data_IF_873353631141
#
_entry.id   IF_873353631141
#
_cell.length_a   1.000
_cell.length_b   1.000
_cell.length_c   1.000
_cell.angle_alpha   90.00
_cell.angle_beta   90.00
_cell.angle_gamma   90.00
#
_symmetry.space_group_name_H-M   'P 1'
#
loop_
_entity.id
_entity.type
_entity.pdbx_description
1 polymer ?
#
# COMPACT_ATOMS: atom_id res chain seq x y z
N UNK A 1 9.74 -3.88 23.28
CA UNK A 1 8.85 -3.63 22.02
C UNK A 1 9.97 -3.40 20.95
N UNK A 2 11.00 -2.29 21.01
CA UNK A 2 11.44 -1.63 19.74
C UNK A 2 12.49 -3.47 19.38
N UNK A 3 13.42 -3.78 20.06
CA UNK A 3 14.32 -4.93 19.96
C UNK A 3 12.86 -6.56 18.93
N UNK A 4 11.86 -6.57 19.53
CA UNK A 4 10.92 -7.40 18.71
C UNK A 4 10.74 -6.81 17.46
N UNK A 5 10.38 -5.40 17.26
CA UNK A 5 10.12 -4.84 16.04
C UNK A 5 10.94 -5.29 15.08
N UNK A 6 12.45 -4.64 15.48
CA UNK A 6 13.47 -4.72 14.45
C UNK A 6 14.12 -6.37 13.97
N UNK A 7 13.36 -6.98 14.90
CA UNK A 7 13.82 -8.49 14.76
C UNK A 7 12.04 -9.08 13.72
N UNK A 8 11.45 -8.51 13.67
CA UNK A 8 10.05 -8.71 12.79
C UNK A 8 10.66 -8.13 11.41
N UNK A 9 10.87 -7.47 11.59
CA UNK A 9 11.35 -6.50 10.13
C UNK A 9 12.32 -7.07 9.42
N UNK A 10 13.19 -7.44 10.06
CA UNK A 10 14.45 -8.50 9.57
C UNK A 10 13.69 -10.01 9.55
N UNK A 11 13.30 -10.52 10.23
CA UNK A 11 13.19 -11.65 9.94
C UNK A 11 11.46 -12.22 8.67
N UNK A 12 10.78 -11.38 8.92
CA UNK A 12 9.51 -11.14 8.38
C UNK A 12 9.19 -10.36 7.32
N UNK A 13 9.44 -8.95 7.67
CA UNK A 13 9.51 -8.00 6.83
C UNK A 13 10.42 -8.17 5.35
N UNK A 14 11.94 -8.34 5.65
CA UNK A 14 12.73 -8.67 4.76
C UNK A 14 12.93 -9.85 4.52
N UNK A 15 13.17 -10.68 5.48
CA UNK A 15 13.82 -12.34 5.23
C UNK A 15 15.19 -12.24 5.23
N UNK A 16 15.74 -11.51 6.38
CA UNK A 16 17.55 -10.98 5.43
C UNK A 16 17.97 -12.80 6.13
N UNK A 17 18.77 -12.87 4.91
CA UNK A 17 19.49 -14.15 4.56
C UNK A 17 21.19 -14.16 5.27
N UNK A 18 21.93 -15.16 5.83
CA UNK A 18 23.13 -14.86 6.32
C UNK A 18 23.73 -14.47 5.04
N UNK A 19 24.59 -13.72 4.77
CA UNK A 19 25.64 -13.20 4.12
C UNK A 19 25.08 -12.15 3.13
N UNK A 20 23.94 -12.08 3.27
CA UNK A 20 23.39 -10.95 2.29
C UNK A 20 23.54 -9.88 3.19
N UNK A 21 23.64 -8.39 1.90
CA UNK A 21 23.33 -7.27 2.15
C UNK A 21 22.87 -6.29 2.64
N UNK A 22 21.86 -5.71 3.46
CA UNK A 22 20.88 -5.44 4.37
C UNK A 22 21.14 -3.53 3.89
N UNK A 23 20.25 -3.23 2.74
CA UNK A 23 20.15 -1.61 2.73
C UNK A 23 19.04 -0.70 3.42
N UNK A 24 19.36 0.15 4.47
CA UNK A 24 18.21 0.52 5.26
C UNK A 24 18.27 1.88 4.80
N UNK A 25 16.82 2.10 4.55
CA UNK A 25 16.66 3.99 4.28
C UNK A 25 16.22 3.90 5.52
N UNK A 26 16.18 5.79 6.45
CA UNK A 26 15.31 5.35 7.02
C UNK A 26 15.92 7.20 7.45
N UNK A 27 14.23 7.99 8.26
CA UNK A 27 14.93 9.22 8.29
C UNK A 27 15.88 9.53 9.73
N UNK A 28 16.50 10.87 9.51
CA UNK A 28 17.55 11.03 11.22
C UNK A 28 16.76 10.75 12.34
N UNK A 29 15.15 10.99 12.59
CA UNK A 29 14.51 10.90 13.79
C UNK A 29 14.16 9.85 13.87
N UNK A 30 14.52 8.25 12.94
CA UNK A 30 14.55 6.82 13.26
C UNK A 30 15.48 6.72 13.59
N UNK A 31 16.98 7.44 14.03
CA UNK A 31 18.37 7.01 14.24
C UNK A 31 18.11 5.88 15.13
N UNK A 32 17.56 6.35 16.50
CA UNK A 32 18.10 5.07 17.21
C UNK A 32 17.10 3.64 17.02
N UNK A 33 15.85 4.05 16.49
CA UNK A 33 15.69 2.61 15.58
C UNK A 33 16.69 2.08 14.87
N UNK A 34 16.66 2.43 13.98
CA UNK A 34 17.75 2.15 13.13
C UNK A 34 19.00 1.55 13.19
N UNK A 35 19.79 2.19 14.41
CA UNK A 35 20.49 1.53 15.27
C UNK A 35 20.38 -0.27 15.89
N UNK A 36 19.12 -0.31 17.01
CA UNK A 36 18.77 -1.47 17.41
C UNK A 36 18.32 -2.53 15.16
N UNK A 37 18.02 -1.48 14.64
CA UNK A 37 17.89 -2.93 13.35
C UNK A 37 19.31 -3.46 12.99
N UNK A 38 20.36 -2.71 13.00
CA UNK A 38 21.54 -2.61 12.43
C UNK A 38 22.31 -3.62 13.43
N UNK A 39 21.97 -3.55 14.55
CA UNK A 39 22.85 -4.14 15.78
C UNK A 39 22.01 -6.03 15.27
N UNK A 40 20.59 -5.79 15.45
CA UNK A 40 20.13 -7.25 14.96
C UNK A 40 20.03 -7.45 13.54
N UNK A 41 20.44 -6.71 12.84
CA UNK A 41 20.96 -7.34 11.50
C UNK A 41 22.28 -8.20 11.41
N UNK A 42 23.74 -7.87 11.95
CA UNK A 42 24.82 -8.29 12.05
C UNK A 42 24.58 -9.33 13.46
N UNK A 43 24.05 -9.33 13.75
CA UNK A 43 23.49 -11.25 14.96
C UNK A 43 22.77 -11.99 14.16
N UNK A 44 21.77 -11.72 13.43
CA UNK A 44 21.21 -12.64 12.21
C UNK A 44 22.26 -13.13 11.15
N UNK A 45 23.17 -12.40 10.63
CA UNK A 45 24.67 -12.89 10.35
C UNK A 45 24.47 -11.60 8.69
N UNK A 46 24.14 -10.28 8.78
CA UNK A 46 24.53 -9.76 7.78
C UNK A 46 25.75 -9.36 6.96
N UNK A 47 26.04 -9.96 5.99
CA UNK A 47 27.24 -9.31 5.51
C UNK A 47 27.50 -8.01 5.11
N UNK A 48 26.85 -7.25 5.60
CA UNK A 48 27.21 -5.59 5.64
C UNK A 48 26.03 -4.72 5.84
N UNK A 49 25.89 -3.98 6.40
CA UNK A 49 24.40 -3.03 6.00
C UNK A 49 24.84 -1.74 5.99
N UNK A 50 24.12 -1.12 4.76
CA UNK A 50 24.44 0.55 4.66
C UNK A 50 23.50 0.98 4.74
N UNK A 51 23.46 2.38 5.53
CA UNK A 51 22.12 2.77 5.85
C UNK A 51 21.82 4.38 4.79
N UNK A 52 20.90 4.62 4.17
CA UNK A 52 20.57 5.97 3.62
C UNK A 52 19.69 6.85 4.25
N UNK A 53 20.14 7.77 4.66
CA UNK A 53 19.58 9.21 5.66
C UNK A 53 19.07 9.77 4.88
N UNK A 54 17.67 10.59 5.33
CA UNK A 54 17.09 11.64 4.87
C UNK A 54 16.75 12.08 5.91
N UNK A 55 16.16 13.50 5.57
CA UNK A 55 16.18 14.82 7.00
C UNK A 55 14.36 15.23 5.83
N UNK A 56 13.52 15.25 6.47
CA UNK A 56 12.40 15.86 6.37
C UNK A 56 13.10 17.38 6.16
N UNK A 57 13.08 18.49 6.95
CA UNK A 57 13.77 19.78 6.89
C UNK A 57 14.50 19.69 5.57
N UNK A 58 15.47 18.95 5.86
CA UNK A 58 16.27 19.49 4.58
C UNK A 58 15.53 18.99 2.85
N UNK A 59 14.63 17.85 3.26
CA UNK A 59 13.92 17.46 1.81
C UNK A 59 13.15 19.20 1.77
N UNK A 60 12.18 19.67 2.94
CA UNK A 60 11.56 20.55 2.77
C UNK A 60 12.45 21.61 1.87
N UNK A 61 13.10 21.94 2.48
CA UNK A 61 14.07 23.30 1.85
C UNK A 61 14.80 22.85 0.47
N UNK A 62 14.89 21.82 0.15
CA UNK A 62 15.46 21.26 -0.84
C UNK A 62 14.31 21.74 -2.05
N UNK A 63 13.05 21.18 -1.84
CA UNK A 63 11.77 21.64 -2.31
C UNK A 63 11.56 23.22 -2.59
N UNK A 64 11.81 23.91 -1.84
CA UNK A 64 11.92 25.04 -1.35
C UNK A 64 12.87 25.94 -2.62
N UNK A 65 13.92 25.54 -2.51
CA UNK A 65 15.05 26.66 -3.08
C UNK A 65 15.71 26.37 -3.88
N UNK A 66 15.65 24.48 -4.36
CA UNK A 66 16.47 24.19 -5.31
C UNK A 66 16.20 24.70 -6.67
N UNK A 67 16.99 25.01 -7.33
CA UNK A 67 16.78 25.24 -9.30
C UNK A 67 15.80 24.49 -9.95
N UNK A 68 15.17 24.32 -10.93
CA UNK A 68 13.59 23.57 -11.69
C UNK A 68 14.33 22.77 -12.38
N UNK A 69 15.72 22.85 -12.97
CA UNK A 69 16.74 22.16 -13.46
C UNK A 69 17.15 20.86 -12.51
N UNK A 70 17.85 21.04 -11.27
CA UNK A 70 17.74 19.82 -10.12
C UNK A 70 16.76 19.19 -9.38
N UNK A 71 15.45 19.81 -9.74
CA UNK A 71 14.16 19.39 -9.42
C UNK A 71 13.94 18.06 -10.08
N UNK A 72 14.35 18.56 -11.61
CA UNK A 72 13.92 18.10 -12.82
C UNK A 72 14.94 16.68 -13.33
N UNK A 73 16.06 16.54 -12.21
CA UNK A 73 17.18 15.49 -12.22
C UNK A 73 17.57 14.72 -11.10
N UNK A 74 17.76 13.65 -11.32
CA UNK A 74 18.12 12.50 -10.20
C UNK A 74 19.62 12.48 -10.64
N UNK A 75 20.97 12.87 -9.76
CA UNK A 75 22.14 12.55 -10.03
C UNK A 75 22.19 10.99 -9.99
N UNK A 76 23.05 11.20 -11.33
CA UNK A 76 23.87 9.34 -11.72
C UNK A 76 24.28 8.64 -10.63
N UNK A 77 25.69 9.14 -9.92
CA UNK A 77 25.62 8.50 -8.99
C UNK A 77 24.55 8.14 -7.90
N UNK A 78 23.94 8.35 -7.82
CA UNK A 78 22.59 7.58 -6.73
C UNK A 78 21.70 6.51 -7.54
N UNK A 79 21.33 6.75 -8.91
CA UNK A 79 20.88 5.66 -9.85
C UNK A 79 21.87 4.45 -9.83
N UNK A 80 23.40 4.75 -10.01
CA UNK A 80 24.09 3.47 -9.97
C UNK A 80 24.40 3.17 -8.22
N UNK A 81 24.37 3.45 -7.07
CA UNK A 81 24.07 3.58 -6.05
C UNK A 81 23.02 2.37 -5.86
N UNK A 82 21.87 2.23 -6.16
CA UNK A 82 20.71 1.69 -5.81
C UNK A 82 20.74 0.32 -6.88
N UNK A 83 20.95 0.79 -8.32
CA UNK A 83 21.26 -0.11 -9.28
C UNK A 83 22.07 -1.66 -8.55
N UNK A 84 23.47 -1.04 -8.18
CA UNK A 84 24.28 -1.62 -7.68
C UNK A 84 23.50 -2.90 -6.66
N UNK A 85 22.89 -2.03 -5.14
CA UNK A 85 22.76 -2.87 -4.25
C UNK A 85 21.69 -3.86 -4.80
N UNK A 86 20.43 -3.31 -5.94
CA UNK A 86 19.82 -4.74 -5.94
C UNK A 86 20.38 -5.64 -7.01
N UNK A 87 21.52 -5.34 -8.39
CA UNK A 87 22.12 -6.26 -8.42
C UNK A 87 22.72 -7.02 -7.96
N UNK A 88 23.58 -6.79 -6.68
CA UNK A 88 23.90 -7.48 -5.46
C UNK A 88 23.20 -8.48 -4.84
N UNK A 89 22.05 -8.39 -4.75
CA UNK A 89 20.50 -9.48 -4.23
C UNK A 89 20.65 -8.45 -2.95
N UNK A 90 20.76 -7.29 -2.52
CA UNK A 90 20.57 -6.84 -1.12
C UNK A 90 18.97 -6.73 -1.29
N UNK A 91 18.54 -7.24 0.50
CA UNK A 91 17.67 -6.76 0.98
C UNK A 91 17.48 -5.08 1.49
N UNK A 92 15.96 -4.60 1.09
CA UNK A 92 15.89 -3.23 1.45
C UNK A 92 14.85 -3.21 2.32
N UNK A 93 15.13 -2.27 3.33
CA UNK A 93 14.11 -2.33 4.12
C UNK A 93 14.33 -0.81 4.72
N UNK A 94 12.77 -0.01 4.18
CA UNK A 94 12.63 1.55 4.56
C UNK A 94 11.49 1.77 5.79
N UNK A 95 12.73 2.14 6.99
CA UNK A 95 12.05 2.74 7.97
C UNK A 95 11.33 4.04 7.77
N UNK A 96 9.65 4.10 7.71
CA UNK A 96 9.02 5.26 7.20
C UNK A 96 8.87 6.42 8.72
N UNK A 97 9.55 7.38 8.48
CA UNK A 97 9.00 8.53 9.62
C UNK A 97 8.14 9.57 9.14
N UNK A 98 6.89 9.67 8.62
CA UNK A 98 6.21 10.08 7.52
C UNK A 98 5.68 11.33 8.22
N UNK A 99 6.08 12.77 8.32
CA UNK A 99 4.90 14.24 8.48
C UNK A 99 4.21 13.99 6.96
N UNK A 100 3.16 13.90 7.40
CA UNK A 100 1.82 14.27 6.77
C UNK A 100 1.49 15.34 5.94
N UNK A 101 1.79 16.54 6.66
CA UNK A 101 2.25 18.22 6.06
C UNK A 101 3.42 18.46 5.23
N UNK A 102 4.52 17.23 4.92
CA UNK A 102 6.07 17.74 4.87
C UNK A 102 5.81 18.47 3.60
N UNK A 103 5.15 18.33 2.84
CA UNK A 103 5.10 19.56 1.25
C UNK A 103 4.17 20.77 1.14
N UNK A 104 2.94 20.47 2.14
CA UNK A 104 2.40 22.00 2.05
C UNK A 104 2.50 22.67 2.13
N UNK A 105 2.25 23.68 0.95
CA UNK A 105 2.58 25.20 0.43
C UNK A 105 3.73 25.33 -0.83
N UNK A 106 3.99 23.85 -0.83
CA UNK A 106 5.40 23.48 -2.27
C UNK A 106 4.32 23.80 -3.07
N UNK A 107 4.91 24.50 -4.12
CA UNK A 107 4.15 24.42 -5.29
C UNK A 107 4.01 22.48 -6.20
N UNK A 108 2.92 22.62 -6.47
CA UNK A 108 2.55 21.26 -6.69
C UNK A 108 3.12 20.87 -8.49
N UNK A 109 3.74 21.82 -8.80
CA UNK A 109 4.95 21.89 -10.14
C UNK A 109 6.12 21.00 -9.74
N UNK A 110 6.67 21.60 -8.65
CA UNK A 110 8.22 21.30 -7.94
C UNK A 110 7.89 19.92 -7.52
N UNK A 111 6.82 19.58 -6.79
CA UNK A 111 6.65 17.83 -6.81
C UNK A 111 6.50 17.08 -7.92
N UNK A 112 5.75 17.82 -8.66
CA UNK A 112 5.42 16.82 -10.14
C UNK A 112 6.73 16.20 -10.77
N UNK A 113 7.81 17.61 -10.54
CA UNK A 113 8.54 17.35 -11.81
C UNK A 113 9.79 16.61 -11.33
N UNK A 114 9.99 17.05 -9.76
CA UNK A 114 10.85 15.67 -8.87
C UNK A 114 10.39 14.54 -9.10
N UNK A 115 8.80 14.13 -8.43
CA UNK A 115 8.14 13.18 -9.04
C UNK A 115 8.49 11.87 -10.34
N UNK A 116 8.11 12.75 -11.54
CA UNK A 116 8.82 12.41 -12.69
C UNK A 116 10.39 12.05 -12.96
N UNK A 117 11.14 12.91 -12.58
CA UNK A 117 12.38 12.63 -12.60
C UNK A 117 12.53 11.61 -11.55
N UNK A 118 12.30 11.33 -10.40
CA UNK A 118 12.87 10.12 -9.42
C UNK A 118 12.20 8.91 -10.18
N UNK A 119 10.52 8.70 -10.89
CA UNK A 119 10.04 7.69 -11.78
C UNK A 119 10.97 7.24 -12.55
N UNK A 120 11.27 8.20 -13.75
CA UNK A 120 11.96 7.73 -14.98
C UNK A 120 13.72 6.89 -14.24
N UNK A 121 14.46 7.95 -14.07
CA UNK A 121 15.85 7.39 -13.09
C UNK A 121 15.98 6.09 -12.32
N UNK A 122 14.85 6.22 -11.58
CA UNK A 122 14.83 5.23 -10.77
C UNK A 122 13.81 3.68 -11.50
N UNK A 123 13.34 3.74 -12.76
CA UNK A 123 12.67 2.63 -13.64
C UNK A 123 13.53 1.43 -13.42
N UNK A 124 14.67 1.40 -13.43
CA UNK A 124 15.53 0.20 -13.45
C UNK A 124 15.16 -0.74 -11.73
N UNK A 125 15.84 0.33 -11.31
CA UNK A 125 16.00 -0.12 -9.84
C UNK A 125 14.47 -0.58 -9.18
N UNK A 126 13.40 -0.07 -9.38
CA UNK A 126 12.01 -0.45 -9.34
C UNK A 126 11.66 -1.85 -10.19
N UNK A 127 11.92 -2.22 -10.88
CA UNK A 127 11.70 -3.49 -11.77
C UNK A 127 12.34 -4.77 -10.80
N UNK A 128 13.20 -4.63 -9.87
CA UNK A 128 13.77 -5.47 -9.37
C UNK A 128 12.91 -5.43 -7.72
N UNK A 129 12.23 -4.17 -7.24
CA UNK A 129 11.25 -4.28 -5.94
C UNK A 129 9.73 -4.93 -6.66
N UNK A 130 9.34 -4.67 -7.35
CA UNK A 130 8.09 -4.61 -8.18
C UNK A 130 7.45 -5.94 -8.84
N UNK A 131 8.75 -6.33 -9.58
CA UNK A 131 8.89 -8.02 -9.59
C UNK A 131 9.43 -8.65 -8.68
N UNK A 132 9.26 -8.28 -7.56
CA UNK A 132 10.12 -9.17 -6.51
C UNK A 132 11.50 -9.81 -7.28
N UNK A 133 12.36 -9.72 -7.83
CA UNK A 133 13.84 -9.61 -7.64
C UNK A 133 14.75 -10.02 -6.32
N UNK A 134 14.01 -9.02 -6.05
CA UNK A 134 14.94 -9.04 -4.34
C UNK A 134 14.10 -8.40 -3.05
N UNK A 135 14.13 -9.29 -1.96
CA UNK A 135 13.38 -8.98 -0.86
C UNK A 135 13.12 -7.26 -0.26
N UNK A 136 12.35 -6.76 -0.06
CA UNK A 136 11.81 -5.73 0.54
C UNK A 136 10.93 -5.37 1.47
N UNK A 137 11.27 -4.54 2.59
CA UNK A 137 10.04 -4.26 3.24
C UNK A 137 10.00 -2.97 4.02
N UNK A 138 8.64 -2.64 4.05
CA UNK A 138 8.53 -1.02 4.96
C UNK A 138 7.53 -1.20 6.02
N UNK A 139 8.30 -0.69 7.00
CA UNK A 139 8.03 -0.37 8.35
C UNK A 139 7.44 0.88 8.56
N UNK A 140 7.00 1.56 9.43
CA UNK A 140 6.82 2.76 9.77
C UNK A 140 7.36 3.05 11.53
N UNK A 141 7.96 4.37 11.59
CA UNK A 141 7.71 4.71 13.56
C UNK A 141 7.17 6.14 13.41
N UNK A 142 6.93 6.33 14.11
CA UNK A 142 6.24 7.40 15.28
C UNK A 142 7.19 8.99 14.81
N UNK A 143 7.34 10.25 14.18
CA UNK A 143 7.35 11.25 14.58
C UNK A 143 6.29 12.26 15.22
N UNK A 144 7.04 13.53 16.08
CA UNK A 144 5.99 14.54 16.29
C UNK A 144 4.47 14.84 15.52
N UNK A 145 4.91 15.49 14.36
CA UNK A 145 4.17 15.66 13.45
C UNK A 145 2.98 15.05 13.45
N UNK A 146 3.43 13.55 12.86
CA UNK A 146 2.48 12.44 12.25
C UNK A 146 1.81 12.28 13.83
N UNK A 147 2.42 12.05 14.75
CA UNK A 147 1.75 11.57 16.35
C UNK A 147 0.70 12.66 16.63
N UNK A 148 0.87 13.96 16.37
CA UNK A 148 0.37 15.07 16.32
C UNK A 148 -1.14 15.53 15.96
N UNK A 149 -0.94 14.66 14.54
CA UNK A 149 -2.18 14.70 13.47
C UNK A 149 -3.05 13.53 13.74
N UNK A 150 -2.54 12.59 14.72
CA UNK A 150 -3.74 11.60 15.45
C UNK A 150 -3.82 11.79 16.05
N UNK A 151 -3.49 12.12 17.39
CA UNK A 151 -3.42 12.70 18.74
C UNK A 151 -3.18 14.19 18.43
N UNK A 152 -4.06 14.63 18.51
CA UNK A 152 -4.60 16.72 18.66
C UNK A 152 -4.65 17.26 19.96
N UNK A 153 -4.75 16.18 20.82
CA UNK A 153 -5.17 16.51 22.21
C UNK A 153 -4.11 16.08 23.15
N UNK A 154 -3.38 15.11 22.94
CA UNK A 154 -2.15 14.86 23.74
C UNK A 154 -1.25 15.75 23.48
N UNK A 155 -0.11 15.48 24.19
CA UNK A 155 1.25 15.93 24.23
C UNK A 155 2.07 15.62 23.43
N UNK A 156 2.73 16.06 22.94
CA UNK A 156 3.62 15.34 21.92
C UNK A 156 4.24 14.27 22.41
N UNK A 157 4.79 14.20 23.30
CA UNK A 157 5.38 12.47 24.22
C UNK A 157 4.41 11.57 23.98
N UNK A 158 3.17 12.24 24.65
CA UNK A 158 2.02 11.13 24.91
C UNK A 158 1.59 10.82 23.61
N UNK A 159 1.65 11.92 22.68
CA UNK A 159 0.84 11.73 21.13
C UNK A 159 1.65 10.40 20.18
N UNK A 160 3.14 10.21 20.47
CA UNK A 160 4.39 9.06 20.14
C UNK A 160 3.75 8.30 20.96
N UNK A 161 3.89 8.10 22.25
CA UNK A 161 3.69 7.10 22.48
C UNK A 161 2.61 6.17 22.69
N UNK A 162 1.37 7.18 22.29
CA UNK A 162 0.03 6.25 21.52
C UNK A 162 0.34 5.67 20.29
N UNK A 163 1.06 6.40 19.22
CA UNK A 163 1.38 5.81 17.97
C UNK A 163 2.23 5.04 18.22
N UNK A 164 3.08 4.68 19.00
CA UNK A 164 4.25 3.49 19.16
C UNK A 164 3.07 2.68 19.70
N UNK A 165 2.28 2.54 20.84
CA UNK A 165 1.41 1.18 20.88
C UNK A 165 0.33 0.93 19.71
N UNK A 166 -0.24 2.08 19.00
CA UNK A 166 -1.04 1.13 18.01
C UNK A 166 0.38 0.49 16.67
N UNK A 167 1.54 1.28 16.38
CA UNK A 167 2.45 0.55 15.67
C UNK A 167 2.31 -1.00 16.24
N UNK A 168 3.09 -0.99 17.28
CA UNK A 168 3.20 -2.53 18.11
C UNK A 168 1.99 -3.26 17.85
N UNK A 169 0.73 -2.59 18.45
CA UNK A 169 -0.41 -3.88 18.31
C UNK A 169 -1.04 -4.29 16.99
N UNK A 170 -0.57 -3.55 15.82
CA UNK A 170 -0.99 -3.00 14.66
C UNK A 170 -0.28 -4.07 13.81
N UNK A 171 0.92 -4.60 14.11
CA UNK A 171 1.98 -5.45 13.45
C UNK A 171 2.32 -6.41 14.52
N UNK A 172 1.83 -7.07 15.42
CA UNK A 172 1.74 -7.89 16.30
C UNK A 172 3.02 -7.89 17.24
N UNK A 173 3.77 -6.84 17.38
CA UNK A 173 4.83 -7.00 17.96
C UNK A 173 4.68 -6.92 19.82
N UNK A 174 3.09 -6.47 20.27
CA UNK A 174 2.65 -6.90 21.31
C UNK A 174 2.72 -8.27 21.63
N UNK A 175 2.68 -8.55 21.15
CA UNK A 175 2.44 -10.23 21.16
C UNK A 175 4.19 -11.16 21.65
N UNK A 176 3.53 -12.60 22.22
CA UNK A 176 4.87 -13.21 23.21
C UNK A 176 5.96 -13.18 21.87
N UNK A 177 5.22 -14.01 20.79
CA UNK A 177 6.26 -14.12 19.51
C UNK A 177 5.73 -13.59 18.13
N UNK A 178 5.96 -12.34 17.64
CA UNK A 178 5.56 -11.50 16.95
C UNK A 178 6.08 -12.04 15.42
N UNK A 179 7.02 -12.92 15.38
CA UNK A 179 7.07 -13.98 13.80
C UNK A 179 6.57 -14.69 14.20
N UNK A 180 5.89 -15.51 14.71
CA UNK A 180 4.83 -16.93 14.74
C UNK A 180 3.28 -15.94 14.29
N UNK A 181 3.02 -15.19 15.25
CA UNK A 181 1.95 -14.13 15.16
C UNK A 181 1.73 -13.82 13.24
N UNK A 182 2.58 -13.33 12.80
CA UNK A 182 2.98 -13.33 11.13
C UNK A 182 3.28 -14.33 10.71
N UNK A 183 3.30 -15.88 10.81
CA UNK A 183 3.27 -16.46 10.10
C UNK A 183 1.54 -17.17 9.84
N UNK A 184 1.10 -17.24 11.25
CA UNK A 184 -0.31 -17.31 11.07
C UNK A 184 -0.86 -16.13 10.30
N UNK A 185 -0.94 -15.22 11.02
CA UNK A 185 -1.38 -14.05 9.87
C UNK A 185 -1.28 -14.54 8.28
N UNK A 186 0.42 -14.65 7.58
CA UNK A 186 0.01 -15.06 6.08
C UNK A 186 -0.15 -16.54 5.70
N UNK A 187 -0.50 -17.20 7.08
CA UNK A 187 -1.30 -17.88 6.48
C UNK A 187 -2.62 -17.98 6.27
N UNK A 188 -2.98 -17.42 6.73
CA UNK A 188 -4.46 -17.11 6.91
C UNK A 188 -4.87 -16.00 5.72
N UNK A 189 -3.96 -15.40 5.34
CA UNK A 189 -3.91 -14.48 4.17
C UNK A 189 -3.98 -15.34 2.47
N UNK A 190 -2.89 -15.88 3.08
CA UNK A 190 -2.59 -17.21 1.77
C UNK A 190 -3.75 -17.98 1.21
N UNK A 191 -4.45 -18.61 2.38
CA UNK A 191 -5.43 -19.84 2.33
C UNK A 191 -6.93 -18.62 1.86
N UNK A 192 -7.08 -17.68 2.35
CA UNK A 192 -7.88 -16.46 1.64
C UNK A 192 -7.55 -16.75 -0.12
N UNK A 193 -6.45 -15.92 -0.39
CA UNK A 193 -5.71 -15.56 -1.52
C UNK A 193 -6.51 -17.51 -2.29
N UNK A 194 -5.77 -18.57 -2.00
CA UNK A 194 -6.24 -19.57 -2.38
C UNK A 194 -7.19 -19.83 -2.93
N UNK A 195 -8.29 -19.68 -1.91
CA UNK A 195 -9.78 -19.88 -2.21
C UNK A 195 -10.21 -18.81 -3.07
N UNK A 196 -9.59 -17.83 -3.56
CA UNK A 196 -10.69 -16.60 -4.43
C UNK A 196 -10.12 -16.93 -5.72
N UNK A 197 -8.53 -17.48 -5.58
CA UNK A 197 -7.98 -18.10 -7.27
C UNK A 197 -8.69 -19.10 -7.55
N UNK A 198 -8.96 -20.31 -6.46
CA UNK A 198 -9.26 -21.46 -7.16
C UNK A 198 -10.40 -21.63 -7.48
N UNK A 199 -11.34 -20.45 -6.76
CA UNK A 199 -13.17 -19.96 -6.83
C UNK A 199 -13.18 -19.66 -8.53
N UNK A 200 -12.01 -18.87 -8.70
CA UNK A 200 -12.12 -18.09 -9.73
C UNK A 200 -13.73 -17.14 -10.82
N UNK A 201 -14.35 -16.09 -9.39
CA UNK A 201 -15.25 -15.68 -9.81
C UNK A 201 -15.24 -14.58 -10.88
N UNK A 202 -15.90 -15.19 -11.65
CA UNK A 202 -16.24 -13.91 -12.80
C UNK A 202 -16.96 -12.45 -12.68
N UNK A 203 -16.96 -12.53 -11.34
CA UNK A 203 -17.66 -10.97 -10.62
C UNK A 203 -17.99 -11.09 -8.93
N UNK A 204 -17.81 -9.66 -8.39
CA UNK A 204 -18.08 -9.64 -7.18
C UNK A 204 -19.06 -8.77 -6.97
N UNK A 205 -19.88 -9.10 -6.11
CA UNK A 205 -21.16 -8.12 -5.69
C UNK A 205 -21.35 -6.88 -4.04
N UNK A 206 -20.94 -6.02 -4.42
CA UNK A 206 -20.89 -5.50 -2.72
C UNK A 206 -22.42 -4.91 -2.74
N UNK A 207 -23.07 -5.07 -1.11
CA UNK A 207 -23.62 -4.55 -0.56
C UNK A 207 -23.21 -4.39 0.98
N UNK A 208 -23.67 -2.76 0.96
CA UNK A 208 -23.58 -1.84 2.20
C UNK A 208 -24.68 -0.67 2.39
N UNK A 209 -24.44 -0.05 3.25
CA UNK A 209 -25.22 1.46 3.41
C UNK A 209 -24.72 2.22 2.24
N UNK A 210 -25.40 2.83 1.73
CA UNK A 210 -24.90 3.22 0.56
C UNK A 210 -23.44 3.11 -0.68
N UNK A 211 -23.93 1.37 -0.76
CA UNK A 211 -22.77 1.11 -1.96
C UNK A 211 -23.90 -0.23 -2.31
N UNK A 212 -24.25 -0.46 -3.37
CA UNK A 212 -24.97 -1.12 -4.59
C UNK A 212 -23.46 -1.26 -6.08
N UNK A 213 -22.98 -2.02 -5.47
CA UNK A 213 -21.79 -2.43 -6.36
C UNK A 213 -21.37 -3.26 -7.18
N UNK A 214 -21.37 -3.46 -8.42
CA UNK A 214 -21.31 -4.74 -9.06
C UNK A 214 -20.07 -4.43 -10.09
N UNK A 215 -18.67 -5.90 -9.99
CA UNK A 215 -17.21 -5.85 -10.04
C UNK A 215 -16.83 -6.89 -10.66
N UNK A 216 -17.19 -7.39 -12.41
CA UNK A 216 -16.84 -7.94 -12.88
C UNK A 216 -15.29 -7.90 -13.14
N UNK A 217 -14.52 -9.25 -13.11
CA UNK A 217 -12.95 -9.87 -13.27
C UNK A 217 -12.48 -9.84 -14.44
N UNK A 218 -11.34 -9.62 -14.81
CA UNK A 218 -10.41 -9.85 -16.13
C UNK A 218 -10.52 -11.52 -15.86
N UNK A 219 -10.85 -12.56 -17.16
CA UNK A 219 -10.97 -13.65 -17.18
C UNK A 219 -9.51 -14.28 -16.23
N UNK A 220 -8.18 -13.62 -17.03
CA UNK A 220 -7.16 -14.12 -16.32
C UNK A 220 -6.84 -13.40 -14.88
N UNK A 221 -7.45 -12.94 -13.98
CA UNK A 221 -7.24 -12.28 -12.56
C UNK A 221 -6.44 -13.19 -11.75
N UNK A 222 -5.96 -12.62 -11.05
CA UNK A 222 -5.29 -13.41 -9.82
C UNK A 222 -5.18 -12.50 -8.77
N UNK A 223 -5.40 -12.91 -7.85
CA UNK A 223 -5.61 -12.87 -5.83
C UNK A 223 -4.14 -12.50 -5.62
N UNK A 224 -3.81 -11.57 -5.21
CA UNK A 224 -2.31 -11.36 -4.32
C UNK A 224 -2.73 -10.90 -3.17
N UNK A 225 -1.62 -10.81 -1.83
CA UNK A 225 -1.46 -9.94 -0.69
C UNK A 225 -0.93 -10.92 0.04
N UNK A 226 -0.83 -10.58 0.95
CA UNK A 226 -0.07 -11.26 2.28
C UNK A 226 1.80 -11.00 2.31
N UNK A 227 2.33 -12.17 1.92
CA UNK A 227 3.69 -12.65 1.68
C UNK A 227 3.64 -12.71 0.12
N UNK A 228 4.72 -12.19 -0.27
CA UNK A 228 5.82 -12.04 -1.31
C UNK A 228 6.99 -12.96 -1.49
N UNK A 229 7.13 -13.62 -2.80
CA UNK A 229 8.19 -14.86 -2.94
C UNK A 229 9.03 -14.02 -3.79
N UNK A 230 10.32 -14.28 -3.43
CA UNK A 230 11.35 -13.55 -4.15
C UNK A 230 12.26 -14.28 -5.30
N UNK A 231 12.31 -13.84 -6.09
CA UNK A 231 12.89 -14.54 -7.65
C UNK A 231 14.20 -15.61 -7.09
N UNK A 232 14.72 -15.22 -5.94
CA UNK A 232 15.58 -16.29 -5.03
C UNK A 232 14.88 -17.55 -4.41
N UNK A 233 13.34 -17.25 -4.20
CA UNK A 233 12.74 -18.01 -3.35
C UNK A 233 12.67 -17.97 -2.00
N UNK A 234 12.84 -16.67 -1.48
CA UNK A 234 12.49 -16.19 -0.13
C UNK A 234 11.71 -15.31 -0.02
N UNK A 235 10.60 -15.67 0.83
CA UNK A 235 9.57 -15.08 1.13
C UNK A 235 9.66 -14.06 2.21
N UNK A 236 9.07 -12.68 2.13
CA UNK A 236 9.00 -11.40 3.10
C UNK A 236 7.64 -10.89 2.79
N UNK A 237 7.73 -10.16 3.21
CA UNK A 237 6.79 -9.01 3.47
C UNK A 237 6.89 -7.49 3.15
N UNK A 238 6.54 -7.39 2.08
CA UNK A 238 6.59 -5.86 1.43
C UNK A 238 6.21 -4.65 2.17
N UNK A 239 5.25 -5.14 2.89
CA UNK A 239 4.66 -4.09 3.71
C UNK A 239 4.04 -4.38 5.06
N UNK A 240 4.39 -3.56 5.87
CA UNK A 240 4.07 -3.76 7.31
C UNK A 240 3.86 -3.10 8.57
N UNK A 241 2.29 -2.76 7.92
CA UNK A 241 1.20 -4.38 8.36
C UNK A 241 1.32 -4.25 6.91
N UNK A 242 -0.24 -5.59 6.65
CA UNK A 242 -0.64 -6.03 5.52
C UNK A 242 -1.68 -6.77 6.04
N UNK A 243 -3.35 -5.96 5.40
CA UNK A 243 -4.06 -7.53 6.48
C UNK A 243 -4.84 -7.91 4.87
N UNK A 244 -4.74 -7.04 3.68
CA UNK A 244 -5.20 -7.45 2.19
C UNK A 244 -4.97 -8.35 1.70
N UNK A 245 -6.24 -9.37 0.48
CA UNK A 245 -5.86 -9.87 -0.62
C UNK A 245 -6.17 -8.68 -1.90
N UNK A 246 -5.73 -8.63 -2.38
CA UNK A 246 -6.25 -7.83 -3.63
C UNK A 246 -6.14 -7.95 -5.13
N UNK A 247 -7.27 -7.85 -6.13
CA UNK A 247 -6.87 -8.23 -7.39
C UNK A 247 -6.87 -6.73 -8.67
N UNK A 248 -7.34 -6.85 -9.83
CA UNK A 248 -8.00 -5.60 -10.66
C UNK A 248 -9.50 -6.09 -11.23
N UNK A 249 -9.81 -5.06 -11.44
CA UNK A 249 -11.34 -5.41 -12.08
C UNK A 249 -11.07 -5.18 -13.07
N UNK A 250 -12.04 -5.54 -14.22
CA UNK A 250 -12.44 -5.61 -15.92
C UNK A 250 -12.40 -3.95 -15.46
N UNK A 251 -12.00 -3.29 -16.72
CA UNK A 251 -11.63 -1.55 -16.76
C UNK A 251 -13.54 -1.44 -17.13
N UNK A 252 -13.92 -2.19 -17.75
CA UNK A 252 -15.62 -1.76 -18.70
C UNK A 252 -16.50 -2.63 -17.68
N UNK A 253 -16.10 -3.68 -16.65
CA UNK A 253 -17.38 -4.43 -15.96
C UNK A 253 -17.43 -3.38 -14.19
N UNK A 254 -17.69 -2.57 -14.11
CA UNK A 254 -18.05 -1.75 -13.53
C UNK A 254 -19.07 -0.89 -13.27
N UNK A 255 -20.15 -1.35 -12.26
CA UNK A 255 -21.65 -1.39 -12.44
C UNK A 255 -22.24 -0.54 -11.08
N UNK A 256 -22.55 0.39 -11.04
CA UNK A 256 -23.38 0.57 -9.70
C UNK A 256 -22.88 2.40 -9.01
N UNK A 257 -23.36 2.17 -7.76
CA UNK A 257 -22.63 3.14 -6.64
C UNK A 257 -22.07 2.50 -5.33
N UNK A 258 -20.88 2.89 -5.12
CA UNK A 258 -20.01 3.43 -4.05
C UNK A 258 -20.12 4.29 -2.66
N UNK A 259 -19.92 4.44 -1.83
CA UNK A 259 -19.88 5.02 -0.75
C UNK A 259 -18.41 5.39 -0.27
N UNK A 260 -17.84 6.11 0.62
CA UNK A 260 -16.32 6.20 0.93
C UNK A 260 -16.92 5.84 2.28
N UNK A 261 -15.95 4.95 3.43
CA UNK A 261 -16.77 4.95 4.63
C UNK A 261 -15.26 5.57 5.55
N UNK A 262 -14.68 6.09 5.06
CA UNK A 262 -13.26 7.12 5.36
C UNK A 262 -13.16 7.82 4.59
N UNK A 263 -12.82 9.08 5.15
CA UNK A 263 -11.48 10.66 4.55
C UNK A 263 -11.04 9.77 4.04
N UNK A 264 -10.41 10.60 2.62
CA UNK A 264 -9.27 10.17 1.75
C UNK A 264 -8.96 11.10 1.96
N UNK A 265 -7.43 11.11 2.16
CA UNK A 265 -6.22 12.52 2.08
C UNK A 265 -5.80 12.22 0.90
N UNK A 266 -5.81 13.81 0.04
CA UNK A 266 -5.25 13.33 -1.47
C UNK A 266 -4.37 14.85 -1.87
N UNK A 267 -3.50 14.90 -2.42
CA UNK A 267 -2.81 15.72 -2.82
C UNK A 267 -2.80 17.12 -1.52
N UNK A 268 -2.69 16.75 0.15
CA UNK A 268 -2.55 17.41 0.71
C UNK A 268 -4.39 18.26 1.36
N UNK A 269 -5.27 17.64 0.38
CA UNK A 269 -6.52 18.05 0.53
C UNK A 269 -7.20 16.58 1.21
N UNK A 270 -8.49 17.07 2.08
CA UNK A 270 -9.18 15.91 2.79
C UNK A 270 -10.86 15.92 1.44
N UNK A 271 -10.93 14.50 1.36
CA UNK A 271 -12.15 14.46 0.66
C UNK A 271 -13.19 13.80 1.20
N UNK A 272 -14.25 14.51 1.84
CA UNK A 272 -14.91 13.35 3.03
C UNK A 272 -15.91 13.29 2.40
N UNK A 273 -16.56 12.04 3.03
CA UNK A 273 -18.20 12.06 2.17
C UNK A 273 -18.51 11.58 0.87
N UNK A 274 -17.38 11.14 0.29
CA UNK A 274 -18.33 10.84 -1.14
C UNK A 274 -18.90 9.62 -1.07
N UNK A 275 -19.02 9.77 -2.81
CA UNK A 275 -20.10 8.73 -3.75
C UNK A 275 -19.67 8.67 -5.29
N UNK A 276 -19.32 7.52 -5.71
CA UNK A 276 -19.09 7.49 -7.04
C UNK A 276 -20.15 6.59 -7.44
N UNK A 277 -20.42 6.78 -8.98
CA UNK A 277 -21.59 5.78 -9.59
C UNK A 277 -20.43 5.47 -11.27
N UNK A 278 -21.05 4.04 -10.98
CA UNK A 278 -20.32 3.71 -12.46
C UNK A 278 -21.13 3.04 -12.77
N UNK A 279 -20.80 3.29 -14.24
CA UNK A 279 -21.55 3.00 -15.40
C UNK A 279 -20.62 1.92 -16.62
N UNK A 280 -20.47 0.98 -16.82
CA UNK A 280 -19.63 0.40 -18.08
C UNK A 280 -18.14 0.56 -17.88
N UNK A 281 -18.03 0.67 -16.25
CA UNK A 281 -16.56 0.67 -15.63
C UNK A 281 -16.04 2.28 -15.50
N UNK A 282 -16.98 3.42 -15.71
CA UNK A 282 -16.57 4.49 -15.62
C UNK A 282 -17.39 5.41 -14.25
N UNK A 283 -17.12 6.09 -14.23
CA UNK A 283 -17.56 7.24 -12.94
C UNK A 283 -18.30 8.50 -14.09
N UNK A 284 -19.59 8.13 -13.84
CA UNK A 284 -20.37 9.32 -14.49
C UNK A 284 -20.80 9.96 -13.69
N UNK A 285 -21.14 9.75 -12.69
CA UNK A 285 -21.64 10.47 -11.54
C UNK A 285 -21.14 10.85 -10.04
N UNK A 286 -20.88 11.41 -9.67
CA UNK A 286 -20.22 12.06 -8.40
C UNK A 286 -20.12 12.76 -7.26
N UNK A 287 -20.27 12.79 -5.89
CA UNK A 287 -20.68 13.82 -4.74
C UNK A 287 -19.53 13.83 -3.81
N UNK A 288 -19.35 14.56 -3.26
CA UNK A 288 -18.54 14.44 -2.00
C UNK A 288 -19.02 15.62 -1.18
N UNK A 289 -19.52 16.01 -0.11
CA UNK A 289 -19.31 16.92 1.06
C UNK A 289 -18.44 17.68 1.23
N UNK A 290 -16.92 17.34 1.51
CA UNK A 290 -15.60 17.81 1.51
C UNK A 290 -14.91 17.52 0.32
N UNK A 291 -14.21 18.42 0.11
CA UNK A 291 -13.04 18.55 -0.88
C UNK A 291 -13.80 17.70 -2.27
N UNK A 292 -14.71 18.48 -2.81
CA UNK A 292 -15.26 17.71 -3.94
C UNK A 292 -14.53 18.39 -5.54
N UNK A 293 -13.99 19.19 -5.40
CA UNK A 293 -12.91 20.01 -6.61
C UNK A 293 -11.65 18.89 -6.67
N UNK A 294 -11.14 19.11 -5.87
CA UNK A 294 -10.21 17.94 -5.45
C UNK A 294 -10.61 16.76 -6.06
N UNK A 295 -11.55 15.94 -5.34
CA UNK A 295 -12.23 14.86 -5.89
C UNK A 295 -12.60 14.86 -7.85
N UNK A 296 -13.21 15.95 -8.20
CA UNK A 296 -13.35 16.22 -9.49
C UNK A 296 -11.83 16.45 -10.57
N UNK A 297 -10.79 16.83 -9.90
CA UNK A 297 -9.64 17.23 -10.76
C UNK A 297 -9.01 15.69 -10.48
N UNK A 298 -9.17 15.25 -9.58
CA UNK A 298 -8.74 13.92 -9.76
C UNK A 298 -9.19 12.43 -10.76
N UNK A 299 -10.46 12.70 -10.58
CA UNK A 299 -11.18 12.12 -11.77
C UNK A 299 -10.96 12.83 -13.56
N UNK A 300 -10.91 13.43 -13.39
CA UNK A 300 -10.25 14.62 -14.71
C UNK A 300 -8.71 14.16 -15.35
N UNK A 301 -7.67 13.63 -14.29
CA UNK A 301 -6.41 13.78 -14.62
C UNK A 301 -6.19 13.12 -15.76
N UNK A 302 -6.51 11.92 -16.13
CA UNK A 302 -6.78 11.25 -17.57
C UNK A 302 -7.77 10.14 -17.78
N UNK A 303 -8.59 9.74 -18.74
CA UNK A 303 -9.75 8.52 -19.04
C UNK A 303 -9.38 7.39 -18.01
N UNK A 304 -7.98 6.70 -17.64
CA UNK A 304 -8.18 6.02 -16.61
C UNK A 304 -8.50 6.54 -14.97
N UNK A 305 -8.43 7.45 -14.34
CA UNK A 305 -8.19 7.90 -13.49
C UNK A 305 -9.89 8.05 -12.71
N UNK A 306 -10.92 7.56 -14.27
CA UNK A 306 -12.33 7.75 -14.08
C UNK A 306 -12.58 6.28 -13.78
N UNK A 307 -12.01 4.91 -13.63
CA UNK A 307 -11.91 3.81 -13.88
C UNK A 307 -11.33 3.25 -11.98
N UNK A 308 -11.39 1.92 -12.06
CA UNK A 308 -11.25 1.34 -11.37
C UNK A 308 -10.00 0.88 -11.59
N UNK A 309 -8.86 0.73 -10.39
CA UNK A 309 -7.48 -0.45 -11.09
C UNK A 309 -7.37 -1.41 -9.64
N UNK A 310 -7.97 -1.47 -9.02
CA UNK A 310 -7.85 -2.30 -7.59
C UNK A 310 -8.71 -2.54 -7.05
N UNK A 311 -9.31 -3.69 -6.08
CA UNK A 311 -10.37 -4.04 -5.55
C UNK A 311 -9.63 -4.78 -4.37
N UNK A 312 -9.54 -4.85 -3.43
CA UNK A 312 -9.16 -5.04 -2.49
C UNK A 312 -10.12 -5.39 -1.12
N UNK A 313 -9.57 -6.47 -0.35
CA UNK A 313 -10.87 -7.85 0.62
C UNK A 313 -10.00 -7.04 2.27
N UNK A 314 -10.13 -6.53 3.18
CA UNK A 314 -9.78 -6.65 4.25
C UNK A 314 -10.35 -6.63 5.57
N UNK A 315 -10.68 -7.54 6.18
CA UNK A 315 -11.48 -8.14 7.47
C UNK A 315 -11.66 -6.87 8.27
N UNK A 316 -12.85 -6.32 8.90
CA UNK A 316 -13.06 -5.27 9.90
C UNK A 316 -12.74 -5.77 11.23
N UNK A 317 -12.53 -6.84 11.13
CA UNK A 317 -11.74 -7.63 12.74
C UNK A 317 -10.25 -7.04 12.31
N UNK A 318 -9.63 -6.52 11.24
CA UNK A 318 -8.19 -6.13 11.29
C UNK A 318 -8.01 -5.24 12.67
N UNK A 319 -6.41 -5.71 13.14
CA UNK A 319 -6.34 -4.45 14.35
C UNK A 319 -6.34 -2.99 13.84
N UNK A 320 -6.06 -2.62 12.59
CA UNK A 320 -6.15 -1.01 11.42
C UNK A 320 -7.54 -0.50 11.92
N UNK A 321 -8.51 -1.31 11.58
CA UNK A 321 -10.02 -1.20 11.32
C UNK A 321 -10.64 -0.83 12.82
N UNK A 322 -9.91 -2.03 13.50
CA UNK A 322 -10.64 -1.72 15.31
C UNK A 322 -10.22 -0.83 15.99
N UNK A 323 -8.97 0.28 15.09
CA UNK A 323 -7.96 1.14 16.06
C UNK A 323 -9.20 2.41 16.20
N UNK A 324 -9.92 2.53 15.07
CA UNK A 324 -10.77 3.19 14.82
C UNK A 324 -10.32 5.08 14.43
N UNK A 325 -9.23 4.70 14.01
CA UNK A 325 -8.15 6.03 13.55
C UNK A 325 -8.11 5.78 12.15
N UNK A 326 -7.49 7.22 12.21
CA UNK A 326 -7.44 7.95 10.40
C UNK A 326 -5.78 7.90 10.72
N UNK A 327 -4.43 7.31 9.82
CA UNK A 327 -3.64 7.66 10.72
C UNK A 327 -2.59 8.85 9.66
N UNK A 328 -3.32 8.95 8.40
CA UNK A 328 -2.92 9.69 7.45
C UNK A 328 -1.28 9.39 6.39
N UNK A 329 -1.72 7.77 6.80
CA UNK A 329 -0.57 7.30 5.89
C UNK A 329 -0.83 6.05 5.29
N UNK A 330 -0.61 6.50 3.61
CA UNK A 330 -1.22 4.64 3.17
C UNK A 330 -0.87 4.01 3.39
N UNK A 331 0.64 3.17 4.18
CA UNK A 331 0.60 2.09 4.54
C UNK A 331 -0.56 1.50 5.46
N UNK A 332 -0.96 2.31 5.93
CA UNK A 332 -1.95 2.02 7.81
C UNK A 332 -3.52 1.89 6.72
N UNK A 333 -3.55 3.09 6.47
CA UNK A 333 -5.37 3.89 6.06
C UNK A 333 -5.59 2.61 5.15
N UNK A 334 -4.81 1.94 4.02
CA UNK A 334 -4.91 1.25 2.83
C UNK A 334 -5.60 -0.08 3.56
N UNK A 335 -5.10 -0.63 4.62
CA UNK A 335 -5.20 -1.98 5.11
C UNK A 335 -6.43 -1.53 6.31
N UNK A 336 -6.76 -0.65 6.70
CA UNK A 336 -7.71 0.00 7.44
C UNK A 336 -9.04 -0.78 7.10
N UNK A 337 -9.70 -0.75 5.44
CA UNK A 337 -10.90 -1.53 5.60
C UNK A 337 -11.09 -2.00 4.05
N UNK A 338 -12.16 -3.10 3.71
CA UNK A 338 -11.59 -3.20 2.15
C UNK A 338 -11.82 -1.66 1.46
N UNK A 339 -11.14 -1.89 0.33
CA UNK A 339 -10.80 -0.61 -0.67
C UNK A 339 -10.64 -1.06 -2.05
N UNK A 340 -11.16 0.22 -2.56
CA UNK A 340 -10.70 0.55 -4.40
C UNK A 340 -9.86 1.44 -4.79
N UNK A 341 -9.38 1.47 -5.83
CA UNK A 341 -8.47 2.42 -6.29
C UNK A 341 -9.16 2.75 -7.42
N UNK A 342 -9.24 3.87 -7.55
CA UNK A 342 -9.14 4.86 -9.08
C UNK A 342 -8.27 5.13 -9.65
N UNK A 343 -8.11 4.30 -10.82
CA UNK A 343 -6.84 4.84 -12.04
C UNK A 343 -6.18 3.17 -12.48
N UNK A 344 -4.66 3.31 -12.06
CA UNK A 344 -3.65 2.23 -12.72
C UNK A 344 -4.02 0.94 -12.08
N UNK A 345 -4.14 -0.20 -12.71
CA UNK A 345 -4.11 -1.46 -12.25
C UNK A 345 -2.95 -2.02 -12.55
N UNK A 346 -2.65 -2.92 -11.48
CA UNK A 346 -1.28 -3.63 -11.13
C UNK A 346 -1.26 -4.91 -12.22
N UNK A 347 -0.27 -4.84 -13.08
CA UNK A 347 0.07 -5.75 -14.37
C UNK A 347 0.33 -7.40 -13.64
N UNK A 348 0.47 -7.27 -12.90
CA UNK A 348 1.53 -8.56 -12.19
C UNK A 348 -0.12 -9.22 -11.47
N UNK A 349 -1.19 -8.48 -11.46
CA UNK A 349 -2.16 -9.36 -10.82
C UNK A 349 -3.61 -9.51 -12.13
N UNK A 350 -2.84 -9.80 -13.15
CA UNK A 350 -3.31 -10.89 -14.13
C UNK A 350 -2.65 -11.97 -14.82
N UNK A 351 -3.03 -12.69 -15.36
CA UNK A 351 -1.82 -14.46 -15.61
C UNK A 351 -1.11 -13.69 -16.69
N UNK A 352 0.29 -13.36 -16.46
CA UNK A 352 1.04 -13.29 -17.61
C UNK A 352 1.71 -11.33 -17.81
N UNK A 353 0.95 -11.16 -17.26
CA UNK A 353 0.41 -9.31 -17.34
C UNK A 353 1.97 -8.84 -16.99
N UNK A 354 2.99 -8.79 -15.91
CA UNK A 354 4.08 -8.66 -16.30
C UNK A 354 4.80 -8.13 -17.28
N UNK A 355 4.77 -9.42 -18.09
CA UNK A 355 5.15 -9.82 -19.75
C UNK A 355 4.66 -9.13 -20.92
N UNK A 356 3.62 -8.42 -20.67
CA UNK A 356 2.31 -8.07 -21.89
C UNK A 356 2.88 -6.27 -21.74
N UNK A 357 2.66 -5.89 -23.22
CA UNK A 357 2.33 -4.53 -23.27
C UNK A 357 1.45 -3.84 -23.24
N UNK A 358 1.24 -2.95 -23.13
CA UNK A 358 0.09 -1.98 -23.35
C UNK A 358 -1.03 -2.27 -24.01
N UNK A 359 -0.76 -3.08 -25.31
CA UNK A 359 -1.97 -3.32 -26.04
C UNK A 359 -2.93 -4.27 -25.62
N UNK A 360 -1.50 -5.40 -25.43
CA UNK A 360 -1.98 -6.61 -24.62
C UNK A 360 -2.96 -6.21 -22.80
N UNK A 361 -2.33 -5.50 -22.32
CA UNK A 361 -2.86 -5.17 -21.02
C UNK A 361 -4.42 -4.71 -20.95
N UNK A 362 -4.55 -3.77 -22.11
CA UNK A 362 -5.78 -3.04 -22.39
C UNK A 362 -6.80 -4.25 -22.92
N UNK A 363 -6.08 -5.03 -23.89
CA UNK A 363 -7.63 -6.32 -24.45
C UNK A 363 -7.78 -7.24 -23.35
N UNK A 364 -6.70 -7.40 -22.34
CA UNK A 364 -7.21 -7.84 -21.10
C UNK A 364 -7.90 -7.08 -19.94
N UNK A 365 -8.40 -6.29 -20.12
CA UNK A 365 -9.49 -5.05 -19.58
C UNK A 365 -8.77 -4.79 -18.23
N UNK A 366 -7.64 -4.62 -18.40
CA UNK A 366 -6.61 -3.51 -17.47
C UNK A 366 -6.44 -2.25 -17.04
N UNK A 367 -6.79 -1.56 -16.43
CA UNK A 367 -6.87 -0.33 -16.80
C UNK A 367 -5.12 0.46 -16.27
N UNK A 368 -5.11 1.44 -17.06
CA UNK A 368 -4.03 1.92 -17.18
C UNK A 368 -4.31 3.68 -17.18
N UNK A 369 -3.22 3.82 -15.89
CA UNK A 369 -3.54 5.71 -15.34
C UNK A 369 -2.51 6.29 -15.19
N UNK A 370 -2.04 7.73 -14.66
CA UNK A 370 -0.90 8.05 -14.92
C UNK A 370 -1.47 8.43 -12.83
N UNK A 371 -2.56 7.80 -12.27
CA UNK A 371 -2.74 7.89 -11.23
C UNK A 371 -3.06 6.45 -10.97
N UNK A 372 -2.93 5.96 -9.23
CA UNK A 372 -3.52 4.88 -8.67
C UNK A 372 -3.78 5.51 -6.95
N UNK A 373 -5.39 5.44 -6.72
CA UNK A 373 -5.50 6.49 -5.52
C UNK A 373 -6.57 5.73 -4.69
N UNK A 374 -6.41 5.15 -3.78
CA UNK A 374 -7.19 3.67 -2.73
C UNK A 374 -7.89 5.04 -1.89
N UNK A 375 -9.25 4.27 -2.17
CA UNK A 375 -9.91 4.73 -0.94
C UNK A 375 -11.10 3.68 -0.61
N UNK A 376 -11.06 4.24 0.86
CA UNK A 376 -12.12 2.85 1.52
C UNK A 376 -13.60 2.89 2.00
N UNK A 377 -13.85 2.07 1.50
CA UNK A 377 -15.64 1.38 1.18
C UNK A 377 -15.80 0.68 2.08
N UNK A 378 -15.11 -0.09 2.75
CA UNK A 378 -15.43 -1.44 3.68
C UNK A 378 -15.96 -0.74 5.27
N UNK A 379 -16.92 -1.70 5.53
CA UNK A 379 -17.50 -1.57 6.97
C UNK A 379 -17.77 -3.06 7.67
N UNK A 380 -18.29 -2.35 8.96
CA UNK A 380 -18.61 -3.65 9.69
C UNK A 380 -20.57 -4.50 9.31
N UNK A 381 -20.84 -3.50 8.12
CA UNK A 381 -22.26 -4.00 7.40
C UNK A 381 -21.62 -4.52 6.04
N UNK A 382 -20.24 -5.03 5.86
CA UNK A 382 -20.35 -4.76 3.94
C UNK A 382 -20.44 -6.12 3.88
N UNK A 383 -21.57 -6.72 2.81
CA UNK A 383 -21.38 -7.97 2.32
C UNK A 383 -20.71 -7.99 0.50
N UNK A 384 -20.02 -9.15 0.76
CA UNK A 384 -19.60 -9.66 -1.02
C UNK A 384 -20.03 -10.91 -1.19
N UNK A 385 -20.58 -10.88 -2.09
CA UNK A 385 -20.68 -12.44 -3.13
C UNK A 385 -19.58 -12.36 -3.90
N UNK A 386 -19.56 -13.26 -4.51
CA UNK A 386 -18.59 -14.08 -5.55
C UNK A 386 -19.48 -14.79 -6.84
N UNK A 387 -19.90 -14.16 -7.45
CA UNK A 387 -20.55 -14.79 -9.09
C UNK A 387 -19.17 -15.25 -9.52
N UNK A 388 -19.84 -16.90 -9.68
CA UNK A 388 -18.91 -17.99 -10.63
C UNK A 388 -19.91 -17.84 -12.25
N UNK A 389 -19.08 -18.43 -12.90
CA UNK A 389 -19.03 -18.81 -14.63
C UNK A 389 -20.94 -19.08 -14.54
N UNK A 390 -21.20 -20.13 -13.95
CA UNK A 390 -22.54 -20.74 -14.32
C UNK A 390 -23.65 -19.92 -13.51
N UNK A 391 -23.03 -18.71 -13.24
CA UNK A 391 -24.14 -17.41 -12.30
C UNK A 391 -24.50 -17.88 -11.26
N UNK A 392 -23.94 -19.15 -10.03
CA UNK A 392 -23.92 -19.41 -9.29
C UNK A 392 -23.22 -18.13 -8.58
N UNK A 393 -24.01 -18.33 -7.06
CA UNK A 393 -23.39 -17.02 -6.06
C UNK A 393 -22.87 -18.17 -4.69
N UNK A 394 -21.96 -17.29 -4.20
CA UNK A 394 -20.95 -17.70 -2.81
C UNK A 394 -20.28 -16.39 -1.65
N UNK A 395 -21.41 -16.82 -1.18
CA UNK A 395 -20.74 -15.45 -0.01
C UNK A 395 -18.88 -15.52 -0.30
N UNK A 396 -18.56 -14.64 -0.40
CA UNK A 396 -16.83 -14.22 0.40
C UNK A 396 -16.91 -13.16 1.92
N UNK A 397 -17.70 -12.23 1.92
CA UNK A 397 -17.50 -11.31 2.69
C UNK A 397 -19.38 -11.21 3.56
N UNK A 398 -19.46 -11.24 5.02
CA UNK A 398 -20.34 -11.16 5.84
C UNK A 398 -20.27 -10.36 6.85
N UNK A 399 -21.10 -9.21 7.51
CA UNK A 399 -20.70 -8.22 8.21
C UNK A 399 -19.40 -7.63 8.60
N UNK A 400 -18.60 -7.37 7.38
CA UNK A 400 -17.07 -7.08 6.70
C UNK A 400 -16.30 -8.17 7.37
N UNK A 401 -16.40 -9.01 7.20
CA UNK A 401 -15.56 -10.59 7.80
C UNK A 401 -15.42 -11.56 6.45
N UNK A 402 -14.79 -12.72 7.10
CA UNK A 402 -14.50 -13.69 5.87
C UNK A 402 -15.40 -14.28 5.99
N UNK A 403 -16.64 -15.06 5.27
CA UNK A 403 -17.58 -15.76 5.18
C UNK A 403 -16.79 -17.26 4.37
N UNK A 404 -15.98 -17.31 3.81
CA UNK A 404 -15.02 -17.85 3.31
C UNK A 404 -14.58 -18.45 4.30
N UNK A 405 -13.57 -20.35 4.43
CA UNK A 405 -12.95 -21.07 5.50
C UNK A 405 -11.49 -20.41 5.56
N UNK A 406 -11.09 -19.68 5.93
CA UNK A 406 -9.81 -18.90 5.37
C UNK A 406 -8.78 -19.16 7.35
N UNK A 407 -9.47 -20.07 8.23
CA UNK A 407 -9.07 -20.82 9.11
C UNK A 407 -7.86 -21.84 9.20
#
# INVERSE_FOLDING_TARGET
MLEKYAELALKRGVNLQNDQMLVVNASIEGADFARIVVKKAYEIGAKTVHINWSDDDLDRLWYENAAQDVLENVPEWRVKMFDHFASEGAAILSIRSTNPDLLKGIESSRISASNKASGEAMKNFRKYTMNDKITWSIVAIPNNEWAKKIFPDSSEEQAVEKLWDQIFKITRVDQENPVAAWNEHNATLAKARKVLNDRHYKKLVYKAPGTDLEIELPEGHIWKGGSSISEQGIEFNANMPTEEVFTLPHKYGVNGTVSSTKPLSYGGNLINDFSLTFKEGKVVDFSAKEGYETLENLLNMDEGSRRLGEVAIVPHQSPISQSGLIFFNTLYDENASCHLALGKAYPSSVKGGANMDDEALDQNGVNNSVTHVDFMMGSGEIDIDGVKEDGSTEAIFRDGNWAIDVN
#
